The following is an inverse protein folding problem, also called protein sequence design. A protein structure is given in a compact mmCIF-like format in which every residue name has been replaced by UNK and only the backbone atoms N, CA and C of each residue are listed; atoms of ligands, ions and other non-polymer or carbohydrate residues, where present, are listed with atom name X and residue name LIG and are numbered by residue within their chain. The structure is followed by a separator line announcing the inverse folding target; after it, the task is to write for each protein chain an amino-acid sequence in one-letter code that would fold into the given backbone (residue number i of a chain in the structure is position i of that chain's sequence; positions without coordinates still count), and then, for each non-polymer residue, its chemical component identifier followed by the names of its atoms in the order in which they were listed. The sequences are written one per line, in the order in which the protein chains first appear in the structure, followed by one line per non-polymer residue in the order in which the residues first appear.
data_IF_452614945196
#
_entry.id   IF_452614945196
#
_cell.length_a   1.000
_cell.length_b   1.000
_cell.length_c   1.000
_cell.angle_alpha   90.00
_cell.angle_beta   90.00
_cell.angle_gamma   90.00
#
_symmetry.space_group_name_H-M   'P 1'
#
loop_
_entity.id
_entity.type
_entity.pdbx_description
1 polymer ?
#
# COMPACT_ATOMS: atom_id res chain seq x y z
N UNK A 1 -16.35 14.62 8.27
CA UNK A 1 -15.81 14.34 6.63
C UNK A 1 -14.17 14.72 7.25
N UNK A 2 -13.16 13.62 7.37
CA UNK A 2 -11.98 13.52 7.50
C UNK A 2 -11.08 13.95 6.41
N UNK A 3 -10.38 14.89 6.78
CA UNK A 3 -9.65 15.21 5.54
C UNK A 3 -8.60 14.15 5.35
N UNK A 4 -7.40 14.21 3.81
CA UNK A 4 -7.11 13.48 3.36
C UNK A 4 -5.63 13.93 3.93
N UNK A 5 -4.95 12.85 4.45
CA UNK A 5 -3.19 12.65 5.41
C UNK A 5 -2.60 14.11 4.66
N UNK A 6 -3.24 13.89 3.42
CA UNK A 6 -1.71 14.77 2.93
C UNK A 6 -1.82 15.11 1.11
N UNK A 7 -2.05 16.09 0.79
CA UNK A 7 -2.14 16.79 -0.26
C UNK A 7 -0.89 17.22 -1.19
N UNK A 8 -0.40 16.84 -2.06
CA UNK A 8 0.46 17.96 -3.02
C UNK A 8 -0.11 18.44 -4.53
N UNK A 9 -0.29 19.29 -4.86
CA UNK A 9 -0.46 19.81 -6.03
C UNK A 9 0.31 21.22 -6.02
N UNK A 10 0.65 21.15 -7.93
CA UNK A 10 1.26 22.99 -7.86
C UNK A 10 0.59 23.37 -9.08
N UNK A 11 -0.79 23.10 -9.62
CA UNK A 11 -1.22 23.71 -10.67
C UNK A 11 -2.66 23.15 -10.66
N UNK A 12 -3.37 24.55 -11.00
CA UNK A 12 -4.83 24.70 -11.17
C UNK A 12 -5.21 24.11 -12.77
N UNK A 13 -4.23 24.58 -13.49
CA UNK A 13 -3.92 23.82 -15.63
C UNK A 13 -4.14 22.49 -15.39
N UNK A 14 -3.61 21.89 -14.55
CA UNK A 14 -3.14 20.24 -14.78
C UNK A 14 -4.25 19.36 -16.01
N UNK A 15 -3.85 18.81 -17.11
CA UNK A 15 -4.50 17.81 -16.90
C UNK A 15 -4.21 16.48 -16.51
N UNK A 16 -4.97 15.65 -16.17
CA UNK A 16 -4.46 14.20 -15.45
C UNK A 16 -5.05 13.29 -16.76
N UNK A 17 -4.14 12.53 -17.16
CA UNK A 17 -4.63 11.53 -17.99
C UNK A 17 -4.37 9.60 -17.29
N UNK A 18 -3.32 9.58 -16.02
CA UNK A 18 -3.22 8.72 -15.76
C UNK A 18 -3.25 8.53 -14.32
N UNK A 19 -3.28 7.25 -13.59
CA UNK A 19 -2.76 7.58 -12.04
C UNK A 19 -2.36 6.14 -11.80
N UNK A 20 -1.37 6.20 -10.69
CA UNK A 20 -1.08 4.73 -9.44
C UNK A 20 -1.24 4.90 -8.48
N UNK A 21 -1.41 3.94 -8.13
CA UNK A 21 -1.61 3.79 -6.76
C UNK A 21 -0.92 3.22 -5.82
N UNK A 22 -0.33 3.47 -4.78
CA UNK A 22 0.74 3.06 -3.66
C UNK A 22 0.06 2.37 -2.51
N UNK A 23 1.11 1.97 -1.97
CA UNK A 23 0.46 1.41 -0.24
C UNK A 23 0.89 -0.07 0.00
N UNK A 24 1.27 -0.11 1.54
CA UNK A 24 1.46 -1.53 1.73
C UNK A 24 0.65 -2.77 1.52
N UNK A 25 1.15 -3.91 1.26
CA UNK A 25 -0.04 -5.37 1.16
C UNK A 25 -0.77 -4.97 2.20
N UNK A 26 -1.81 -5.32 1.96
CA UNK A 26 -3.14 -5.29 2.60
C UNK A 26 -3.76 -4.21 3.13
N UNK A 27 -3.22 -2.74 2.77
CA UNK A 27 -3.72 -1.52 2.89
C UNK A 27 -5.00 -0.99 2.43
N UNK A 28 -5.53 -1.81 1.09
CA UNK A 28 -6.69 -1.67 0.30
C UNK A 28 -6.15 -0.80 -1.21
N UNK A 29 -5.10 -1.21 -1.63
CA UNK A 29 -4.92 -0.80 -2.47
C UNK A 29 -5.30 -1.04 -4.26
N UNK A 30 -5.93 -2.40 -4.14
CA UNK A 30 -6.97 -2.77 -5.29
C UNK A 30 -8.07 -2.29 -4.97
N UNK A 31 -8.82 -1.66 -3.71
CA UNK A 31 -9.84 -1.06 -3.77
C UNK A 31 -9.83 0.11 -4.36
N UNK A 32 -8.93 1.11 -3.99
CA UNK A 32 -8.79 2.92 -4.51
C UNK A 32 -8.23 2.52 -5.98
N UNK A 33 -8.07 1.79 -6.56
CA UNK A 33 -7.51 1.82 -7.99
C UNK A 33 -8.47 0.89 -8.67
N UNK A 34 -9.55 0.58 -8.39
CA UNK A 34 -10.62 -0.24 -8.95
C UNK A 34 -11.96 1.38 -8.48
N UNK A 35 -11.66 1.72 -7.46
CA UNK A 35 -12.56 2.95 -7.48
C UNK A 35 -12.01 4.06 -8.19
N UNK A 36 -11.20 4.19 -8.46
CA UNK A 36 -10.57 5.49 -9.37
C UNK A 36 -10.68 5.26 -10.76
N UNK A 37 -10.69 3.95 -11.76
CA UNK A 37 -10.98 3.21 -12.54
C UNK A 37 -12.15 3.14 -12.89
N UNK A 38 -13.04 3.36 -12.39
CA UNK A 38 -14.62 2.94 -12.47
C UNK A 38 -15.57 4.60 -12.51
N UNK A 39 -14.64 5.59 -11.74
CA UNK A 39 -15.45 6.36 -11.75
C UNK A 39 -14.87 7.54 -12.27
N UNK A 40 -13.61 7.67 -12.85
CA UNK A 40 -12.79 8.58 -13.37
C UNK A 40 -12.52 8.37 -14.73
N UNK A 41 -12.22 9.45 -15.89
CA UNK A 41 -11.31 8.96 -16.89
C UNK A 41 -9.79 8.19 -17.30
N UNK A 42 -9.41 8.52 -16.22
CA UNK A 42 -7.51 8.10 -15.74
C UNK A 42 -7.61 6.75 -16.32
N UNK A 43 -6.54 6.33 -16.44
CA UNK A 43 -5.85 5.20 -17.06
C UNK A 43 -4.68 4.76 -15.88
N UNK A 44 -5.51 3.61 -15.24
CA UNK A 44 -4.52 2.96 -14.22
C UNK A 44 -3.09 2.28 -14.74
N UNK A 45 -2.27 3.05 -14.17
CA UNK A 45 -0.75 2.44 -14.79
C UNK A 45 0.08 1.94 -13.49
N UNK A 46 1.43 0.90 -13.76
CA UNK A 46 1.92 0.64 -13.27
C UNK A 46 3.43 1.04 -13.30
N UNK A 47 3.70 1.91 -14.14
CA UNK A 47 5.01 1.76 -14.82
C UNK A 47 6.09 2.48 -13.60
N UNK A 48 5.74 3.08 -12.88
CA UNK A 48 6.10 4.20 -11.96
C UNK A 48 6.33 3.43 -10.89
N UNK A 49 6.70 1.90 -11.28
CA UNK A 49 7.18 0.40 -10.31
C UNK A 49 6.44 0.10 -9.28
N UNK A 50 7.07 -1.29 -8.73
CA UNK A 50 5.80 -2.60 -7.90
C UNK A 50 4.83 -1.26 -6.74
N UNK A 51 3.55 -1.46 -6.65
CA UNK A 51 2.83 -0.57 -5.83
C UNK A 51 2.58 -1.05 -4.33
N UNK A 52 3.55 -1.60 -4.00
CA UNK A 52 3.94 -2.08 -2.46
C UNK A 52 5.20 -1.61 -2.22
N UNK A 53 6.55 -1.39 -3.12
CA UNK A 53 7.45 -0.97 -2.96
C UNK A 53 7.61 0.48 -2.34
N UNK A 54 8.91 0.92 -2.24
CA UNK A 54 8.97 2.16 -2.12
C UNK A 54 9.05 3.07 -3.38
N UNK A 55 8.25 4.08 -3.48
CA UNK A 55 8.87 4.96 -5.07
C UNK A 55 9.65 5.61 -5.04
N UNK A 56 10.40 4.77 -5.72
CA UNK A 56 12.16 5.08 -5.95
C UNK A 56 12.35 5.59 -7.61
N UNK A 57 11.69 6.10 -8.35
CA UNK A 57 11.40 6.72 -9.76
C UNK A 57 11.66 8.53 -9.63
N UNK A 58 12.83 8.61 -10.23
CA UNK A 58 13.23 10.22 -10.61
C UNK A 58 12.65 11.24 -11.34
N UNK A 59 11.59 10.76 -12.43
CA UNK A 59 10.79 11.58 -12.61
C UNK A 59 9.34 11.52 -12.63
N UNK A 60 8.59 12.41 -11.98
CA UNK A 60 7.04 12.75 -11.71
C UNK A 60 6.35 13.31 -12.94
N UNK A 61 5.70 12.67 -13.58
CA UNK A 61 5.00 13.21 -15.00
C UNK A 61 3.80 13.71 -14.35
N UNK A 62 3.24 15.45 -14.80
CA UNK A 62 2.75 16.09 -14.37
C UNK A 62 1.42 15.71 -14.88
N UNK A 63 0.83 14.44 -15.92
CA UNK A 63 -0.29 14.09 -16.37
C UNK A 63 -0.73 13.29 -15.31
N UNK A 64 0.10 12.21 -14.42
CA UNK A 64 -0.43 11.02 -13.67
C UNK A 64 -0.46 11.59 -12.38
N UNK A 65 -1.96 11.33 -11.65
CA UNK A 65 -2.16 11.47 -10.13
C UNK A 65 -1.68 10.09 -9.06
N UNK A 66 -0.47 10.38 -8.14
CA UNK A 66 -0.12 9.27 -7.43
C UNK A 66 -0.89 9.54 -6.02
N UNK A 67 -1.46 8.51 -6.05
CA UNK A 67 -2.39 7.86 -4.40
C UNK A 67 -2.21 6.93 -3.98
N UNK A 68 -1.79 7.34 -2.75
CA UNK A 68 -1.12 6.78 -1.60
C UNK A 68 -2.40 6.21 -0.50
N UNK A 69 -2.18 4.88 -0.22
CA UNK A 69 -3.60 4.37 0.33
C UNK A 69 -2.64 3.91 1.35
N UNK A 70 -2.95 3.94 2.89
CA UNK A 70 -2.46 4.27 3.92
C UNK A 70 -3.16 3.02 4.91
N UNK A 71 -3.02 1.79 6.01
CA UNK A 71 -4.07 1.65 7.08
C UNK A 71 -3.40 1.70 8.14
N UNK A 72 -4.85 1.55 9.09
CA UNK A 72 -4.03 1.32 10.81
C UNK A 72 -3.43 0.46 11.27
N UNK A 73 -2.16 0.54 11.45
CA UNK A 73 -0.97 -0.51 11.59
C UNK A 73 -1.53 -1.73 12.27
N UNK A 74 -2.19 -1.58 13.43
CA UNK A 74 -2.92 -2.93 14.35
C UNK A 74 -3.53 -3.69 12.92
N UNK A 75 -4.92 -3.28 12.30
CA UNK A 75 -5.34 -3.77 11.23
C UNK A 75 -4.90 -4.17 10.09
N UNK A 76 -3.35 -3.37 9.74
CA UNK A 76 -2.79 -3.95 8.51
C UNK A 76 -1.97 -5.51 8.99
N UNK A 77 -1.61 -5.45 10.50
CA UNK A 77 -0.36 -6.16 10.99
C UNK A 77 -1.84 -7.94 10.85
N UNK A 78 -2.66 -7.10 11.52
CA UNK A 78 -3.84 -8.82 11.41
C UNK A 78 -4.44 -8.77 10.02
N UNK A 79 -4.72 -7.84 8.93
CA UNK A 79 -4.99 -8.19 7.82
C UNK A 79 -3.76 -9.42 7.13
N UNK A 80 -2.29 -8.36 6.76
CA UNK A 80 -1.17 -9.14 6.65
C UNK A 80 -1.01 -10.60 7.22
N UNK A 81 -1.21 -10.82 8.61
CA UNK A 81 -1.31 -12.07 9.19
C UNK A 81 -2.03 -13.29 8.83
N UNK A 82 -3.47 -12.25 8.64
CA UNK A 82 -4.14 -13.35 8.18
C UNK A 82 -4.28 -13.95 6.63
N UNK A 83 -3.47 -13.14 6.32
CA UNK A 83 -3.27 -13.73 4.57
C UNK A 83 -2.22 -12.77 3.88
N UNK A 84 -0.91 -13.58 4.16
CA UNK A 84 0.47 -13.26 3.98
C UNK A 84 0.66 -13.20 2.82
N UNK A 85 0.28 -12.86 1.73
CA UNK A 85 0.80 -12.46 0.25
C UNK A 85 2.01 -11.97 0.06
N UNK A 86 2.98 -12.49 -0.51
CA UNK A 86 4.16 -12.69 -0.85
C UNK A 86 4.97 -12.37 0.36
N UNK A 87 5.21 -13.30 1.52
CA UNK A 87 5.76 -13.56 2.44
C UNK A 87 6.40 -15.08 2.39
N UNK A 88 7.78 -15.05 2.88
CA UNK A 88 8.04 -16.31 3.12
C UNK A 88 7.54 -17.20 3.54
N UNK A 89 7.54 -18.53 2.80
CA UNK A 89 6.70 -19.73 3.60
C UNK A 89 6.95 -19.88 5.05
N UNK A 90 8.44 -20.03 5.16
CA UNK A 90 8.79 -19.87 6.75
C UNK A 90 7.99 -19.12 8.19
N UNK A 91 7.76 -17.74 7.21
CA UNK A 91 6.97 -16.85 8.30
C UNK A 91 5.77 -16.71 8.54
N UNK A 92 4.86 -17.32 7.08
CA UNK A 92 3.32 -17.68 7.06
C UNK A 92 3.04 -18.63 7.81
N UNK A 93 4.04 -19.73 8.39
CA UNK A 93 3.30 -20.34 9.58
C UNK A 93 4.42 -20.29 10.94
N UNK A 94 4.33 -19.15 11.07
CA UNK A 94 5.00 -18.81 12.42
C UNK A 94 3.78 -18.38 13.35
N UNK A 95 3.81 -18.37 14.50
CA UNK A 95 2.07 -17.90 15.45
C UNK A 95 2.57 -16.44 15.61
N UNK A 96 1.77 -15.70 15.29
CA UNK A 96 1.73 -14.33 15.37
C UNK A 96 2.91 -13.07 16.41
N UNK A 97 3.36 -13.92 17.19
CA UNK A 97 4.49 -13.47 18.02
C UNK A 97 5.39 -13.31 17.69
N UNK A 98 5.49 -14.72 17.13
CA UNK A 98 7.19 -14.89 16.25
C UNK A 98 7.26 -14.29 14.35
N UNK A 99 6.09 -14.60 14.39
CA UNK A 99 6.02 -13.36 12.74
C UNK A 99 5.80 -11.85 12.93
N UNK A 100 5.76 -11.04 14.01
CA UNK A 100 5.98 -9.85 14.32
C UNK A 100 7.47 -9.48 14.51
N UNK A 101 7.85 -10.39 14.89
CA UNK A 101 9.44 -10.04 15.51
C UNK A 101 10.55 -11.12 14.42
N UNK A 102 9.96 -11.97 14.12
CA UNK A 102 11.18 -12.56 13.59
C UNK A 102 11.67 -11.70 12.13
N UNK A 103 13.24 -12.13 11.36
CA UNK A 103 13.99 -11.31 10.20
C UNK A 103 12.62 -11.28 8.91
N UNK A 104 12.41 -10.32 8.19
CA UNK A 104 11.22 -9.67 7.60
C UNK A 104 11.99 -10.25 6.20
N UNK A 105 11.24 -11.42 5.33
CA UNK A 105 11.34 -11.80 4.28
C UNK A 105 10.42 -12.05 3.12
N UNK A 106 10.35 -11.83 1.62
CA UNK A 106 9.68 -11.42 0.98
C UNK A 106 9.75 -12.41 -0.26
N UNK A 107 8.86 -13.10 -0.90
CA UNK A 107 8.94 -14.28 -2.44
C UNK A 107 8.10 -13.86 -2.96
N UNK A 108 8.80 -13.79 -4.21
CA UNK A 108 7.39 -13.73 -5.43
C UNK A 108 7.07 -14.99 -5.68
N UNK A 109 5.55 -14.54 -5.76
CA UNK A 109 4.78 -15.69 -5.50
C UNK A 109 3.82 -15.70 -7.06
N UNK A 110 4.57 -16.21 -8.22
CA UNK A 110 4.10 -16.44 -9.83
C UNK A 110 2.18 -16.94 -9.51
N UNK A 111 1.55 -16.09 -10.04
CA UNK A 111 0.02 -16.51 -10.35
C UNK A 111 0.13 -17.61 -11.32
N UNK A 112 -0.80 -18.78 -11.18
CA UNK A 112 -1.01 -19.56 -12.73
C UNK A 112 -1.45 -18.21 -13.87
N UNK A 113 -2.12 -17.70 -13.43
CA UNK A 113 -2.23 -17.17 -14.97
C UNK A 113 -1.57 -16.04 -15.44
N UNK A 114 -0.30 -16.53 -16.20
CA UNK A 114 0.01 -15.27 -17.66
C UNK A 114 0.11 -13.78 -16.80
N UNK A 115 0.53 -13.55 -15.29
CA UNK A 115 0.73 -12.17 -14.77
C UNK A 115 1.98 -12.04 -15.00
N UNK A 116 2.39 -10.98 -16.43
CA UNK A 116 3.62 -10.39 -16.66
C UNK A 116 3.96 -9.26 -15.56
N UNK A 117 5.20 -9.96 -14.87
CA UNK A 117 5.62 -8.23 -13.98
C UNK A 117 5.69 -7.61 -14.23
N UNK A 118 5.69 -6.30 -14.12
CA UNK A 118 5.83 -4.70 -14.60
C UNK A 118 7.42 -4.64 -14.98
N UNK A 119 7.74 -5.63 -15.99
CA UNK A 119 9.24 -5.26 -16.80
C UNK A 119 10.36 -5.75 -16.32
N UNK A 120 10.12 -6.06 -14.91
CA UNK A 120 11.14 -7.18 -14.45
C UNK A 120 10.54 -8.85 -14.91
N UNK A 121 11.89 -9.21 -15.52
CA UNK A 121 11.35 -10.13 -15.97
C UNK A 121 12.01 -10.94 -14.94
N UNK A 122 11.64 -11.68 -13.69
CA UNK A 122 12.34 -12.55 -12.91
C UNK A 122 12.18 -13.83 -14.15
N UNK A 123 13.97 -14.92 -13.40
CA UNK A 123 13.76 -15.88 -14.62
C UNK A 123 13.42 -16.84 -13.37
N UNK A 124 11.70 -17.47 -13.61
CA UNK A 124 10.87 -18.20 -12.96
C UNK A 124 12.23 -19.55 -12.79
N UNK A 125 13.23 -20.29 -14.00
CA UNK A 125 13.66 -21.23 -14.14
C UNK A 125 15.01 -21.53 -12.48
N UNK A 126 14.72 -20.58 -11.75
CA UNK A 126 16.06 -20.41 -10.94
C UNK A 126 14.90 -20.77 -8.87
N UNK A 127 13.74 -21.34 -9.74
CA UNK A 127 12.87 -22.12 -8.72
C UNK A 127 11.69 -21.42 -7.70
N UNK A 128 11.11 -22.16 -6.97
CA UNK A 128 9.71 -21.50 -6.20
C UNK A 128 10.53 -20.29 -4.88
N UNK A 129 10.19 -19.67 -4.80
CA UNK A 129 10.43 -18.45 -3.74
C UNK A 129 11.58 -17.98 -3.77
N UNK A 130 11.96 -17.59 -4.89
CA UNK A 130 12.69 -16.40 -4.92
C UNK A 130 12.91 -15.26 -4.03
N UNK A 131 13.42 -14.67 -3.46
CA UNK A 131 13.71 -13.64 -2.42
C UNK A 131 13.49 -12.04 -3.70
N UNK A 132 12.16 -11.43 -3.24
CA UNK A 132 11.60 -10.10 -4.08
C UNK A 132 12.95 -9.09 -3.54
N UNK A 133 13.27 -8.85 -3.74
CA UNK A 133 14.58 -7.71 -3.25
C UNK A 133 13.78 -6.28 -3.71
N UNK A 134 12.64 -6.08 -4.21
CA UNK A 134 11.60 -5.12 -4.15
C UNK A 134 11.55 -4.42 -2.29
N UNK A 135 11.37 -5.66 -1.57
CA UNK A 135 11.73 -6.06 -0.30
C UNK A 135 12.32 -6.07 0.53
N UNK A 136 13.91 -5.35 0.63
CA UNK A 136 14.75 -5.29 0.80
C UNK A 136 15.12 -3.75 1.67
N UNK A 137 15.79 -3.25 2.57
CA UNK A 137 16.25 -2.29 3.14
C UNK A 137 16.80 -1.62 2.20
N UNK A 138 16.44 0.00 1.62
CA UNK A 138 16.64 0.56 0.14
C UNK A 138 17.86 1.03 0.57
N UNK A 139 18.57 1.59 1.57
CA UNK A 139 20.34 1.78 1.70
C UNK A 139 20.81 0.37 1.70
N UNK A 140 20.67 -0.38 2.39
CA UNK A 140 21.51 -1.30 3.03
C UNK A 140 21.40 -2.52 2.09
N UNK A 141 20.30 -2.63 1.73
CA UNK A 141 20.17 -3.88 0.92
C UNK A 141 20.07 -5.50 1.38
N UNK A 142 19.89 -4.62 2.80
CA UNK A 142 19.41 -6.16 3.76
C UNK A 142 17.42 -6.25 4.15
N UNK A 143 17.55 -7.71 4.58
CA UNK A 143 16.00 -8.31 5.18
C UNK A 143 16.20 -7.05 5.94
N UNK A 144 14.72 -6.63 6.28
CA UNK A 144 14.14 -5.83 7.67
C UNK A 144 13.94 -6.86 8.42
N UNK A 145 14.11 -6.51 9.53
CA UNK A 145 14.78 -7.17 11.14
C UNK A 145 13.21 -7.74 11.80
N UNK A 146 12.09 -7.06 11.07
CA UNK A 146 10.92 -7.56 11.49
C UNK A 146 9.94 -6.76 10.33
N UNK A 147 8.68 -7.06 10.67
CA UNK A 147 7.92 -6.25 9.63
C UNK A 147 7.32 -4.93 9.94
N UNK A 148 7.65 -4.93 11.83
CA UNK A 148 7.23 -3.37 12.16
C UNK A 148 8.53 -2.28 11.23
N UNK A 149 9.93 -2.85 10.94
CA UNK A 149 11.15 -1.71 10.46
C UNK A 149 10.62 -1.91 9.09
N UNK A 150 10.16 -2.81 8.27
CA UNK A 150 9.25 -2.90 7.00
C UNK A 150 8.44 -1.55 6.91
N UNK A 151 7.40 -1.82 7.63
CA UNK A 151 6.32 -0.76 7.84
C UNK A 151 6.97 0.97 7.98
N UNK A 152 8.04 0.81 9.00
CA UNK A 152 7.98 1.96 8.95
C UNK A 152 9.14 2.69 7.59
N UNK A 153 9.92 1.88 7.29
CA UNK A 153 10.80 2.40 5.84
C UNK A 153 10.00 2.64 4.67
N UNK A 154 8.87 1.55 4.53
CA UNK A 154 7.71 1.83 3.49
C UNK A 154 6.98 2.81 3.34
N UNK A 155 6.52 2.90 4.95
CA UNK A 155 5.55 4.18 5.08
C UNK A 155 6.18 5.86 4.81
N UNK A 156 7.65 5.85 5.14
CA UNK A 156 8.05 7.15 5.15
C UNK A 156 8.81 7.15 3.32
N UNK A 157 8.59 5.90 2.57
CA UNK A 157 9.10 6.03 1.23
C UNK A 157 7.75 6.51 0.11
N UNK A 158 6.05 5.71 0.93
CA UNK A 158 5.19 6.21 0.62
C UNK A 158 4.63 7.93 0.85
N UNK A 159 5.13 8.21 2.00
CA UNK A 159 5.22 10.00 2.31
C UNK A 159 5.84 10.84 1.89
N UNK A 160 6.85 10.08 0.96
CA UNK A 160 7.98 11.18 0.74
C UNK A 160 7.18 11.68 -0.52
N UNK A 161 6.28 11.05 -1.48
CA UNK A 161 5.46 11.07 -2.84
C UNK A 161 4.85 12.91 -2.51
N UNK A 162 4.79 13.41 -1.19
CA UNK A 162 3.89 14.62 -0.46
C UNK A 162 5.06 15.63 -1.23
N UNK A 163 6.37 15.81 -0.72
CA UNK A 163 7.01 16.39 -1.10
C UNK A 163 7.93 16.41 -2.56
N UNK A 164 8.21 15.25 -3.49
CA UNK A 164 8.33 14.87 -4.49
C UNK A 164 8.05 15.01 -6.11
N UNK A 165 6.27 14.87 -4.66
CA UNK A 165 5.54 14.73 -6.23
C UNK A 165 4.42 16.23 -6.61
N UNK A 166 4.00 16.49 -6.99
CA UNK A 166 3.43 17.72 -7.09
C UNK A 166 1.92 17.74 -7.59
N UNK A 167 1.36 15.65 -7.57
CA UNK A 167 -0.23 15.61 -8.15
C UNK A 167 -0.36 14.36 -7.05
N UNK A 168 0.20 14.48 -5.66
CA UNK A 168 -0.05 13.58 -5.05
C UNK A 168 -1.32 13.42 -3.73
N UNK A 169 -1.92 12.41 -3.65
CA UNK A 169 -2.77 12.57 -2.17
C UNK A 169 -2.34 10.83 -1.32
N UNK A 170 -2.56 11.13 -0.53
CA UNK A 170 -2.66 9.88 0.82
C UNK A 170 -3.94 9.90 1.64
N UNK A 171 -4.39 9.16 1.63
CA UNK A 171 -5.37 8.51 2.44
C UNK A 171 -5.50 7.30 3.09
N UNK A 172 -6.38 7.56 4.22
CA UNK A 172 -6.30 6.32 5.06
C UNK A 172 -7.84 5.21 4.50
N UNK A 173 -7.45 4.06 4.06
CA UNK A 173 -8.07 3.20 3.64
C UNK A 173 -9.45 3.11 4.90
N UNK A 174 -9.76 3.37 6.16
CA UNK A 174 -10.46 3.21 7.19
C UNK A 174 -11.40 4.15 6.25
N UNK A 175 -10.81 5.60 5.96
CA UNK A 175 -11.99 6.51 5.50
C UNK A 175 -12.49 6.80 4.27
N UNK A 176 -11.73 5.81 3.72
CA UNK A 176 -12.34 5.63 2.11
C UNK A 176 -13.15 3.96 2.07
N UNK A 177 -12.71 3.29 2.64
CA UNK A 177 -13.98 2.32 3.37
C UNK A 177 -15.29 2.66 3.56
N UNK A 178 -15.11 3.46 4.65
CA UNK A 178 -16.23 4.11 5.30
C UNK A 178 -17.10 4.68 4.32
N UNK A 179 -16.62 5.75 4.23
CA UNK A 179 -16.85 6.58 2.65
C UNK A 179 -16.32 6.72 1.57
N UNK A 180 -16.05 6.15 -0.01
CA UNK A 180 -15.73 6.20 -0.88
C UNK A 180 -15.86 7.12 -2.08
N UNK A 181 -16.93 7.94 -1.73
CA UNK A 181 -17.38 9.30 -2.28
C UNK A 181 -16.10 10.22 -1.95
N UNK A 182 -15.79 10.22 -0.58
CA UNK A 182 -14.60 11.07 -0.10
C UNK A 182 -13.56 11.33 -0.53
N UNK A 183 -12.87 10.27 -1.49
CA UNK A 183 -11.74 9.94 -2.34
C UNK A 183 -12.16 10.79 -3.83
N UNK A 184 -13.22 10.34 -3.75
CA UNK A 184 -13.58 10.87 -5.43
C UNK A 184 -14.08 12.38 -5.40
N UNK A 185 -14.49 12.66 -4.29
CA UNK A 185 -14.41 14.75 -3.92
C UNK A 185 -13.32 15.00 -3.91
N UNK A 186 -12.33 14.52 -3.47
CA UNK A 186 -10.42 15.01 -3.43
C UNK A 186 -10.35 14.82 -4.74
N UNK A 187 -10.51 13.85 -5.34
CA UNK A 187 -9.76 14.00 -6.89
C UNK A 187 -11.30 14.93 -7.82
N UNK A 188 -11.81 15.12 -7.53
CA UNK A 188 -12.48 16.31 -8.67
C UNK A 188 -12.43 17.25 -8.32
N UNK A 189 -12.31 17.94 -6.84
CA UNK A 189 -12.65 19.21 -5.82
C UNK A 189 -11.08 19.90 -6.32
N UNK A 190 -10.38 19.06 -5.71
CA UNK A 190 -8.91 19.22 -5.37
C UNK A 190 -8.10 19.29 -6.65
N UNK A 191 -7.82 17.90 -7.48
CA UNK A 191 -7.38 17.68 -8.71
C UNK A 191 -7.60 17.84 -10.04
N UNK A 192 -9.07 18.13 -9.99
CA UNK A 192 -9.53 18.79 -11.15
C UNK A 192 -10.21 17.52 -12.12
N UNK A 193 -10.22 16.57 -11.79
CA UNK A 193 -10.50 15.12 -12.30
C UNK A 193 -12.00 14.69 -12.73
N UNK A 194 -12.84 15.00 -14.14
CA UNK A 194 -14.16 14.46 -13.68
C UNK A 194 -14.55 13.28 -12.93
N UNK A 195 -15.11 13.54 -12.63
CA UNK A 195 -15.89 12.20 -11.54
C UNK A 195 -17.52 11.68 -11.75
N UNK A 196 -17.35 10.24 -11.91
CA UNK A 196 -19.10 10.05 -12.76
C UNK A 196 -19.99 11.05 -11.75
N UNK A 197 -21.60 11.43 -11.91
CA UNK A 197 -22.43 11.97 -11.45
C UNK A 197 -22.58 11.03 -10.13
N UNK A 198 -23.36 9.82 -10.96
CA UNK A 198 -23.58 8.76 -10.10
C UNK A 198 -22.20 7.84 -10.03
N UNK A 199 -21.61 8.04 -8.78
CA UNK A 199 -20.21 6.80 -7.96
C UNK A 199 -20.79 5.67 -8.60
N UNK A 200 -20.06 4.88 -8.87
CA UNK A 200 -20.23 3.31 -8.87
C UNK A 200 -19.54 2.93 -7.90
N UNK A 201 -19.94 2.77 -6.85
CA UNK A 201 -19.25 2.00 -5.61
C UNK A 201 -18.62 0.54 -5.22
N UNK A 202 -17.89 0.20 -4.98
CA UNK A 202 -17.88 -1.57 -5.12
C UNK A 202 -18.29 -1.91 -4.26
N UNK A 203 -19.41 -3.09 -4.09
CA UNK A 203 -19.97 -3.66 -2.91
C UNK A 203 -19.50 -4.85 -2.67
N UNK A 204 -18.18 -5.15 -3.29
CA UNK A 204 -17.11 -6.46 -2.61
C UNK A 204 -15.98 -6.25 -2.40
N UNK A 205 -15.34 -6.89 -1.97
CA UNK A 205 -13.98 -6.98 -1.81
C UNK A 205 -13.04 -7.07 -3.15
N UNK A 206 -12.10 -6.15 -3.50
CA UNK A 206 -11.51 -5.80 -4.79
C UNK A 206 -9.90 -7.10 -4.38
N UNK A 207 -9.60 -7.87 -5.01
CA UNK A 207 -8.45 -8.37 -5.07
C UNK A 207 -8.82 -10.41 -4.99
N UNK A 208 -7.51 -10.90 -5.30
CA UNK A 208 -7.93 -12.40 -4.80
C UNK A 208 -8.28 -12.50 -3.55
N UNK A 209 -8.74 -13.44 -3.37
CA UNK A 209 -9.25 -14.12 -1.87
C UNK A 209 -7.67 -15.46 -1.55
N UNK A 210 -6.75 -14.74 -0.83
CA UNK A 210 -6.14 -15.75 0.03
C UNK A 210 -6.82 -16.80 0.99
N UNK A 211 -6.57 -17.80 0.97
CA UNK A 211 -6.51 -18.70 2.03
C UNK A 211 -6.65 -18.44 3.52
N UNK A 212 -7.66 -18.18 4.24
CA UNK A 212 -7.43 -18.26 5.62
C UNK A 212 -7.04 -18.58 6.70
N UNK A 213 -5.70 -18.04 7.17
CA UNK A 213 -5.02 -18.86 8.41
C UNK A 213 -5.52 -17.93 9.46
N UNK A 214 -5.47 -18.12 10.63
CA UNK A 214 -5.93 -18.03 11.56
C UNK A 214 -5.95 -17.09 12.00
N UNK A 215 -7.36 -16.30 12.31
CA UNK A 215 -7.55 -14.57 12.58
C UNK A 215 -6.97 -14.50 14.07
N UNK A 216 -6.93 -13.30 14.18
CA UNK A 216 -6.08 -12.73 14.98
C UNK A 216 -7.54 -11.94 15.86
N UNK A 217 -8.06 -12.04 17.06
CA UNK A 217 -8.96 -10.77 17.39
C UNK A 217 -8.36 -10.20 18.05
N UNK A 218 -7.60 -10.31 19.48
CA UNK A 218 -6.84 -9.60 20.30
C UNK A 218 -5.21 -9.89 20.11
N UNK A 219 -4.78 -9.01 20.64
CA UNK A 219 -3.32 -8.83 21.02
C UNK A 219 -3.14 -8.83 22.51
N UNK A 220 -1.59 -9.88 22.62
CA UNK A 220 -1.47 -9.88 24.22
C UNK A 220 -0.78 -8.31 24.09
N UNK A 221 -0.77 -8.12 25.60
CA UNK A 221 -0.32 -6.91 26.17
C UNK A 221 1.68 -6.61 26.02
N UNK A 222 2.12 -8.02 25.95
CA UNK A 222 3.34 -8.01 25.10
C UNK A 222 3.62 -7.64 24.05
N UNK A 223 2.42 -8.31 22.79
CA UNK A 223 2.69 -8.37 21.32
C UNK A 223 2.45 -6.53 21.30
N UNK A 224 1.56 -5.90 21.99
CA UNK A 224 1.30 -4.66 21.93
C UNK A 224 2.48 -3.59 22.32
N UNK A 225 3.09 -3.86 23.32
CA UNK A 225 4.08 -2.96 23.72
C UNK A 225 5.66 -3.48 22.70
N UNK A 226 5.30 -4.83 22.23
CA UNK A 226 6.71 -4.98 20.98
C UNK A 226 6.14 -4.12 19.72
N UNK A 227 4.95 -3.89 19.34
CA UNK A 227 4.48 -2.99 18.49
C UNK A 227 4.74 -1.91 18.40
N UNK A 228 4.41 -1.45 19.76
CA UNK A 228 4.39 0.35 20.34
C UNK A 228 6.38 0.58 20.09
N UNK A 229 6.78 -0.41 20.82
CA UNK A 229 8.45 0.35 20.74
C UNK A 229 9.29 -0.01 19.26
N UNK A 230 8.68 -0.30 18.27
CA UNK A 230 9.10 -0.65 16.97
C UNK A 230 8.68 -0.03 15.84
N UNK A 231 7.46 0.33 15.62
CA UNK A 231 6.87 1.37 14.85
C UNK A 231 7.24 3.18 14.97
N UNK A 232 7.77 3.65 14.26
CA UNK A 232 7.67 5.05 14.11
C UNK A 232 6.32 5.76 14.81
N UNK A 233 6.00 5.76 15.79
CA UNK A 233 4.80 6.49 16.70
C UNK A 233 4.70 7.46 15.98
N UNK A 234 5.99 8.62 16.20
CA UNK A 234 5.55 10.23 14.84
C UNK A 234 5.24 10.20 13.82
N UNK A 235 5.56 8.90 13.16
CA UNK A 235 5.00 9.12 11.45
C UNK A 235 3.44 8.55 11.66
N UNK A 236 3.43 7.52 12.38
CA UNK A 236 1.89 7.07 12.07
C UNK A 236 0.86 7.75 12.92
N UNK A 237 1.33 8.35 14.13
CA UNK A 237 0.36 9.85 14.54
C UNK A 237 0.54 10.91 13.49
N UNK A 238 1.35 11.22 12.53
CA UNK A 238 0.71 11.92 11.33
C UNK A 238 0.35 11.88 10.42
N UNK A 239 -0.30 10.18 10.38
CA UNK A 239 -1.34 9.59 9.20
C UNK A 239 -2.35 10.05 9.82
N UNK A 240 -2.36 10.02 11.13
CA UNK A 240 -3.84 9.83 12.12
C UNK A 240 -4.00 8.47 12.78
N UNK A 241 -2.95 8.01 12.84
CA UNK A 241 -3.37 6.48 13.55
C UNK A 241 -2.27 6.34 15.17
N UNK A 242 -3.64 7.39 16.34
CA UNK A 242 -2.77 7.29 17.36
C UNK A 242 -2.75 5.71 18.02
N UNK A 243 -1.59 5.31 18.87
CA UNK A 243 -1.40 4.15 19.33
C UNK A 243 -1.02 4.34 20.62
#
# INVERSE_FOLDING_TARGET
MTDPVGVSRISPEQVFKMFQVFGERRSGTNFASALLSKNTPLKEVSQFGWKHGIPSFPVFPKSCLFVVILRDPIDWLKALYRAPFEVAPGIQDLPFREFIRCEWESVYTPRKSGWRGHGYELDFSLGRGEILQLDRHPVEGRRYRNVLELRNVKLAGHLSLLSRSTNCVVVRYEDVNRDPEHLLSVVRDVFRIPVRDKALLLKQRVGPSSPKQNAITDLSAADMEHIKKHLDLAQELRCGYPL
#
